data_IF_004523063040
#
_entry.id   IF_004523063040
#
_cell.length_a   1.000
_cell.length_b   1.000
_cell.length_c   1.000
_cell.angle_alpha   90.00
_cell.angle_beta   90.00
_cell.angle_gamma   90.00
#
_symmetry.space_group_name_H-M   'P 1'
#
loop_
_entity.id
_entity.type
_entity.pdbx_description
1 polymer ?
#
# COMPACT_ATOMS: atom_id res chain seq x y z
N UNK A 1 -10.62 15.92 -0.64
CA UNK A 1 -10.49 14.47 -1.54
C UNK A 1 -9.80 13.96 -2.41
N UNK A 2 -9.39 12.87 -2.69
CA UNK A 2 -9.08 12.22 -3.50
C UNK A 2 -9.13 10.61 -4.03
N UNK A 3 -9.34 10.40 -5.55
CA UNK A 3 -10.07 9.49 -5.42
C UNK A 3 -8.83 8.12 -6.32
N UNK A 4 -7.60 9.01 -6.43
CA UNK A 4 -6.58 7.98 -6.81
C UNK A 4 -5.27 8.27 -5.75
N UNK A 5 -4.50 7.03 -5.06
CA UNK A 5 -3.77 7.01 -4.46
C UNK A 5 -2.47 7.03 -5.28
N UNK A 6 -1.40 7.74 -6.10
CA UNK A 6 -0.18 7.18 -6.52
C UNK A 6 1.31 7.39 -5.75
N UNK A 7 1.79 6.52 -5.66
CA UNK A 7 3.15 6.32 -5.98
C UNK A 7 4.03 6.59 -6.86
N UNK A 8 4.72 7.82 -7.23
CA UNK A 8 5.60 7.81 -8.33
C UNK A 8 6.88 7.33 -8.60
N UNK A 9 7.52 7.35 -7.19
CA UNK A 9 8.83 7.17 -7.11
C UNK A 9 9.35 6.06 -6.31
N UNK A 10 10.92 6.03 -6.14
CA UNK A 10 11.03 4.95 -4.74
C UNK A 10 10.89 3.49 -4.81
N UNK A 11 11.32 2.89 -3.64
CA UNK A 11 10.86 1.29 -3.52
C UNK A 11 10.65 1.16 -2.27
N UNK A 12 10.73 -0.13 -1.99
CA UNK A 12 10.32 -1.20 -0.52
C UNK A 12 11.65 0.00 0.49
N UNK A 13 12.44 0.40 0.12
CA UNK A 13 13.25 1.21 0.87
C UNK A 13 12.18 2.65 1.52
N UNK A 14 11.67 2.72 1.23
CA UNK A 14 10.26 3.89 1.92
C UNK A 14 9.76 2.92 2.80
N UNK A 15 8.77 3.77 3.74
CA UNK A 15 7.70 3.42 4.52
C UNK A 15 6.83 4.26 5.18
N UNK A 16 5.94 4.05 5.46
CA UNK A 16 4.85 4.30 6.15
C UNK A 16 4.49 3.91 7.08
N UNK A 17 3.94 4.18 8.66
CA UNK A 17 2.47 4.05 9.36
C UNK A 17 1.24 4.61 9.01
N UNK A 18 0.34 3.83 9.19
CA UNK A 18 -0.87 4.56 9.20
C UNK A 18 -2.05 3.91 10.39
N UNK A 19 -2.90 4.69 11.30
CA UNK A 19 -3.43 4.08 12.38
C UNK A 19 -4.97 3.90 11.78
N UNK A 20 -5.61 2.96 12.36
CA UNK A 20 -7.36 3.01 11.91
C UNK A 20 -7.46 2.21 12.88
N UNK A 21 -8.08 2.74 13.81
CA UNK A 21 -9.12 2.54 15.03
C UNK A 21 -8.15 2.04 16.20
N UNK A 22 -6.94 2.82 16.16
CA UNK A 22 -5.56 2.34 16.93
C UNK A 22 -4.84 1.08 16.91
N UNK A 23 -5.09 0.27 15.32
CA UNK A 23 -3.77 -0.18 15.35
C UNK A 23 -3.36 -0.37 13.53
N UNK A 24 -2.08 -0.63 14.35
CA UNK A 24 -0.59 0.36 13.15
C UNK A 24 -0.57 -1.07 11.95
N UNK A 25 -0.23 -0.29 10.90
CA UNK A 25 0.03 -0.61 9.81
C UNK A 25 1.13 -0.43 9.27
N UNK A 26 1.97 -1.09 8.60
CA UNK A 26 3.12 -0.67 8.26
C UNK A 26 3.70 -0.98 6.70
N UNK A 27 3.55 -0.06 6.17
CA UNK A 27 3.75 -0.73 4.35
C UNK A 27 4.63 0.47 3.88
N UNK A 28 5.23 -0.25 3.15
CA UNK A 28 6.84 0.00 2.05
C UNK A 28 6.47 0.18 0.60
N UNK A 29 5.53 -0.60 0.13
CA UNK A 29 5.46 -0.27 -1.35
C UNK A 29 4.16 0.31 -1.42
N UNK A 30 3.09 -0.37 -1.15
CA UNK A 30 1.71 -0.09 -1.64
C UNK A 30 1.07 0.92 -1.11
N UNK A 31 0.87 2.13 -1.74
CA UNK A 31 0.12 2.90 -1.28
C UNK A 31 -0.95 3.48 -0.22
N UNK A 32 -0.94 4.40 0.67
CA UNK A 32 -2.16 4.23 1.70
C UNK A 32 -3.43 4.47 1.19
N UNK A 33 -3.80 4.42 -0.06
CA UNK A 33 -5.11 4.24 -0.22
C UNK A 33 -5.85 3.41 -0.33
N UNK A 34 -4.76 1.87 0.15
CA UNK A 34 -5.34 1.01 0.02
C UNK A 34 -6.76 0.53 1.23
N UNK A 35 -6.19 1.07 2.53
CA UNK A 35 -7.31 0.83 3.25
C UNK A 35 -8.82 1.51 2.42
N UNK A 36 -9.18 2.42 1.60
CA UNK A 36 -10.39 2.84 0.77
C UNK A 36 -10.92 2.02 -0.39
N UNK A 37 -11.52 1.36 -0.05
CA UNK A 37 -11.59 0.29 -1.30
C UNK A 37 -12.22 0.70 -2.38
N UNK A 38 -13.17 2.48 -2.36
CA UNK A 38 -13.81 3.08 -3.24
C UNK A 38 -12.54 3.83 -4.04
N UNK A 39 -11.49 3.81 -3.48
CA UNK A 39 -10.10 4.71 -3.67
C UNK A 39 -9.01 3.69 -4.78
N UNK A 40 -8.43 4.27 -5.84
CA UNK A 40 -7.66 3.30 -6.88
C UNK A 40 -5.93 3.86 -6.58
N UNK A 41 -5.50 2.72 -6.04
CA UNK A 41 -4.04 2.69 -5.20
C UNK A 41 -3.08 2.37 -6.61
N UNK A 42 -2.41 3.23 -6.97
CA UNK A 42 -1.37 3.23 -8.52
C UNK A 42 0.29 3.17 -7.50
N UNK A 43 0.93 1.48 -8.37
CA UNK A 43 2.13 2.11 -7.82
C UNK A 43 2.83 2.36 -9.52
N UNK A 44 3.30 3.67 -9.74
CA UNK A 44 3.40 4.49 -10.87
C UNK A 44 5.05 4.10 -11.31
N UNK A 45 5.28 4.25 -12.33
CA UNK A 45 6.13 3.64 -13.42
C UNK A 45 8.13 4.18 -12.74
N UNK A 46 7.87 5.03 -12.00
CA UNK A 46 9.11 6.01 -11.46
C UNK A 46 9.24 4.78 -10.54
N UNK A 47 8.66 3.62 -9.75
CA UNK A 47 9.12 3.11 -8.69
C UNK A 47 10.33 1.65 -9.21
N UNK A 48 10.77 1.08 -8.47
CA UNK A 48 11.66 0.00 -8.31
C UNK A 48 11.10 -0.87 -7.50
N UNK A 49 9.80 -1.52 -8.21
CA UNK A 49 9.37 -2.96 -7.57
C UNK A 49 9.91 -4.16 -7.11
N UNK A 50 10.36 -4.49 -5.96
CA UNK A 50 10.67 -6.20 -5.61
C UNK A 50 9.29 -7.00 -5.37
N UNK A 51 9.29 -7.97 -6.24
CA UNK A 51 8.28 -8.49 -6.22
C UNK A 51 8.25 -9.50 -4.81
N UNK A 52 8.85 -9.98 -4.19
CA UNK A 52 8.74 -10.78 -2.96
C UNK A 52 8.24 -9.79 -1.63
N UNK A 53 8.81 -8.73 -2.24
CA UNK A 53 8.26 -7.65 -0.99
C UNK A 53 6.83 -7.12 -0.95
N UNK A 54 6.22 -6.77 -2.12
CA UNK A 54 4.91 -6.38 -2.79
C UNK A 54 4.42 -7.30 -2.16
N UNK A 55 4.48 -8.83 -2.77
CA UNK A 55 3.75 -10.32 -2.17
C UNK A 55 3.77 -10.41 -0.72
N UNK A 56 4.69 -10.11 0.09
CA UNK A 56 4.80 -10.65 1.34
C UNK A 56 4.22 -8.94 1.51
N UNK A 57 3.85 -7.84 1.40
CA UNK A 57 3.04 -6.76 2.10
C UNK A 57 1.71 -7.02 1.73
N UNK A 58 1.07 -7.79 0.54
CA UNK A 58 -0.14 -8.33 0.34
C UNK A 58 -0.80 -9.07 1.02
N UNK A 59 -0.13 -10.33 1.37
CA UNK A 59 -0.29 -11.56 2.39
C UNK A 59 -0.20 -10.51 3.87
N UNK A 60 0.31 -10.16 4.15
CA UNK A 60 0.50 -9.24 5.54
C UNK A 60 -0.96 -8.66 5.37
N UNK A 61 -1.60 -7.62 4.40
CA UNK A 61 -2.73 -7.07 4.35
C UNK A 61 -3.74 -7.73 4.13
N UNK A 62 -3.89 -8.79 3.72
CA UNK A 62 -4.62 -10.14 3.88
C UNK A 62 -5.18 -10.84 4.92
N UNK A 63 -3.80 -11.22 5.65
CA UNK A 63 -4.14 -11.26 6.57
C UNK A 63 -4.69 -10.95 8.16
N UNK A 64 -4.56 -8.95 7.35
CA UNK A 64 -5.49 -8.04 8.83
C UNK A 64 -6.53 -8.09 7.98
N UNK A 65 -6.72 -8.76 7.54
CA UNK A 65 -8.19 -8.32 6.77
C UNK A 65 -8.71 -7.34 5.94
N UNK A 66 -7.28 -6.66 5.25
CA UNK A 66 -7.57 -5.51 4.23
C UNK A 66 -7.90 -6.40 2.78
N UNK A 67 -8.83 -6.18 2.05
CA UNK A 67 -8.92 -6.50 0.23
C UNK A 67 -8.16 -5.40 -0.35
N UNK A 68 -7.11 -6.03 -1.12
CA UNK A 68 -6.45 -5.22 -2.26
C UNK A 68 -6.93 -5.10 -3.88
N UNK A 69 -8.15 -5.28 -3.98
CA UNK A 69 -8.86 -5.35 -5.44
C UNK A 69 -9.14 -4.29 -5.89
N UNK A 70 -8.42 -2.77 -5.20
CA UNK A 70 -8.42 -1.56 -5.73
C UNK A 70 -6.93 -0.91 -5.78
#
# INVERSE_FOLDING_TARGET
>A
NAEVIARYQGGDNAGHTIVIDGKKFKLHLIPSGIFFPEKISVIGNGMVVNPKSLVKELSYLHEEGVTTDN
#
